data_IF_545444299232
#
_entry.id   IF_545444299232
#
_cell.length_a   1.000
_cell.length_b   1.000
_cell.length_c   1.000
_cell.angle_alpha   90.00
_cell.angle_beta   90.00
_cell.angle_gamma   90.00
#
_symmetry.space_group_name_H-M   'P 1'
#
loop_
_entity.id
_entity.type
_entity.pdbx_description
1 polymer ?
#
# COMPACT_ATOMS: atom_id res chain seq x y z
N UNK A 1 14.75 10.84 -0.60
CA UNK A 1 14.12 9.71 -1.38
C UNK A 1 13.31 8.24 -0.96
N UNK A 2 11.86 8.21 -1.48
CA UNK A 2 10.70 7.18 -0.76
C UNK A 2 11.81 5.67 -0.65
N UNK A 3 11.23 5.55 0.36
CA UNK A 3 12.07 3.77 1.17
C UNK A 3 10.11 2.67 0.42
N UNK A 4 9.63 3.11 1.51
CA UNK A 4 8.13 2.81 1.11
C UNK A 4 7.04 3.10 0.02
N UNK A 5 6.08 2.09 -0.23
CA UNK A 5 5.18 2.30 -0.37
C UNK A 5 3.83 2.03 0.44
N UNK A 6 3.13 2.87 1.27
CA UNK A 6 2.57 2.52 2.20
C UNK A 6 0.67 2.45 1.45
N UNK A 7 0.37 1.06 1.75
CA UNK A 7 -1.00 0.50 1.91
C UNK A 7 -1.81 1.06 2.25
N UNK A 8 -3.33 1.73 2.05
CA UNK A 8 -4.28 1.80 3.30
C UNK A 8 -4.16 1.36 4.37
N UNK A 9 -4.02 -0.15 4.28
CA UNK A 9 -4.16 -0.67 5.51
C UNK A 9 -3.27 -0.63 6.75
N UNK A 10 -1.98 -0.06 6.41
CA UNK A 10 -1.01 1.06 7.17
C UNK A 10 -1.36 2.21 7.37
N UNK A 11 -1.81 2.90 6.55
CA UNK A 11 -2.02 4.54 6.93
C UNK A 11 -3.08 4.56 7.11
N UNK A 12 -4.47 3.56 6.83
CA UNK A 12 -5.77 4.34 7.65
C UNK A 12 -5.88 3.84 9.34
N UNK A 13 -4.88 3.03 9.95
CA UNK A 13 -4.64 2.65 11.02
C UNK A 13 -3.46 3.80 11.70
N UNK A 14 -3.19 4.62 11.27
CA UNK A 14 -2.52 5.85 11.49
C UNK A 14 -3.43 6.37 12.10
N UNK A 15 -4.59 6.76 11.98
CA UNK A 15 -5.50 7.49 12.29
C UNK A 15 -6.18 7.41 13.89
N UNK A 16 -6.33 5.59 13.89
CA UNK A 16 -7.16 5.54 14.67
C UNK A 16 -5.95 4.48 16.20
N UNK A 17 -4.91 4.34 15.61
CA UNK A 17 -4.11 3.45 16.52
C UNK A 17 -2.51 4.18 16.83
N UNK A 18 -2.13 4.77 17.89
CA UNK A 18 -1.28 5.73 18.37
C UNK A 18 -0.38 4.50 18.07
N UNK A 19 -0.02 3.37 18.00
CA UNK A 19 1.00 2.58 17.94
C UNK A 19 1.73 2.74 16.26
N UNK A 20 1.00 2.60 15.37
CA UNK A 20 0.68 3.19 13.68
C UNK A 20 1.57 3.71 13.60
N UNK A 21 0.54 4.83 14.76
CA UNK A 21 1.12 6.15 13.86
C UNK A 21 2.16 6.52 14.74
N UNK A 22 2.78 6.38 15.31
CA UNK A 22 4.24 6.26 15.92
C UNK A 22 5.25 5.83 15.03
N UNK A 23 4.95 4.66 14.06
CA UNK A 23 5.62 4.14 13.19
C UNK A 23 5.84 5.13 12.15
N UNK A 24 4.54 5.26 11.14
CA UNK A 24 4.30 6.09 9.89
C UNK A 24 4.44 7.42 10.40
N UNK A 25 4.53 8.35 11.23
CA UNK A 25 4.52 9.85 11.22
C UNK A 25 5.93 10.27 11.03
N UNK A 26 7.27 9.26 11.90
CA UNK A 26 8.41 10.02 11.15
C UNK A 26 8.53 9.86 9.61
N UNK A 27 8.49 8.74 9.44
CA UNK A 27 8.94 8.45 7.58
C UNK A 27 8.15 9.52 6.71
N UNK A 28 6.41 9.69 7.07
CA UNK A 28 5.60 10.84 6.84
C UNK A 28 6.76 12.10 6.39
N UNK A 29 7.33 12.17 7.76
CA UNK A 29 8.15 14.14 8.16
C UNK A 29 9.58 13.57 7.42
N UNK A 30 10.04 12.50 7.22
CA UNK A 30 11.59 12.25 6.63
C UNK A 30 11.20 12.43 4.81
N UNK A 31 9.76 12.08 4.62
CA UNK A 31 9.55 12.00 2.76
C UNK A 31 10.14 10.83 2.63
N UNK A 32 10.15 9.71 2.81
CA UNK A 32 10.15 8.13 3.07
C UNK A 32 9.08 7.26 2.47
N UNK A 33 7.84 8.05 2.50
CA UNK A 33 6.64 7.52 2.10
C UNK A 33 6.28 7.86 0.78
N UNK A 34 6.24 7.38 -0.53
CA UNK A 34 5.20 7.33 -1.54
C UNK A 34 3.62 6.82 -1.37
N UNK A 35 3.23 7.41 -2.53
CA UNK A 35 1.99 7.01 -2.50
C UNK A 35 1.63 6.43 -4.05
N UNK A 36 0.62 6.22 -4.77
CA UNK A 36 -0.02 6.22 -6.00
C UNK A 36 -1.84 5.98 -6.38
N UNK A 37 -2.08 6.23 -7.28
CA UNK A 37 -3.60 6.32 -7.51
C UNK A 37 -4.40 4.93 -6.60
N UNK A 38 -4.01 4.22 -6.84
CA UNK A 38 -4.72 3.03 -5.89
C UNK A 38 -5.12 3.44 -4.79
N UNK A 39 -3.85 3.64 -4.19
CA UNK A 39 -3.87 3.77 -2.24
C UNK A 39 -4.70 5.40 -2.24
N UNK A 40 -4.38 6.19 -2.79
CA UNK A 40 -5.42 7.70 -2.96
C UNK A 40 -6.26 6.93 -2.98
N UNK A 41 -7.39 6.65 -3.97
CA UNK A 41 -8.30 6.31 -3.86
C UNK A 41 -9.33 5.58 -2.52
N UNK A 42 -8.53 4.23 -2.58
CA UNK A 42 -8.87 3.35 -1.33
C UNK A 42 -9.30 4.29 -0.02
N UNK A 43 -8.32 5.13 0.37
CA UNK A 43 -7.90 6.49 1.45
C UNK A 43 -9.06 7.38 1.46
N UNK A 44 -9.31 7.53 0.04
CA UNK A 44 -9.98 9.14 -0.06
C UNK A 44 -11.65 8.68 -0.14
N UNK A 45 -12.00 7.09 -0.16
CA UNK A 45 -12.92 6.41 0.03
C UNK A 45 -13.90 6.55 1.14
N UNK A 46 -12.60 6.37 1.79
CA UNK A 46 -13.60 6.24 3.76
C UNK A 46 -13.76 7.89 4.11
N UNK A 47 -13.24 8.67 3.16
CA UNK A 47 -13.38 9.70 3.48
C UNK A 47 -15.02 10.10 4.43
N UNK A 48 -15.68 10.52 5.43
CA UNK A 48 -17.00 10.82 5.61
C UNK A 48 -17.07 12.21 5.30
N UNK A 49 -16.94 13.01 5.48
CA UNK A 49 -17.45 14.27 4.70
C UNK A 49 -16.56 15.19 3.74
N UNK A 50 -17.16 16.14 2.81
CA UNK A 50 -16.54 16.84 1.76
C UNK A 50 -15.23 17.77 2.86
N UNK A 51 -15.19 17.82 3.57
CA UNK A 51 -14.24 18.15 4.56
C UNK A 51 -12.94 17.20 4.74
N UNK A 52 -13.27 16.39 5.29
CA UNK A 52 -12.59 15.21 5.48
C UNK A 52 -11.65 14.83 4.39
N UNK A 53 -12.51 14.68 3.14
CA UNK A 53 -11.73 13.98 2.04
C UNK A 53 -10.74 15.28 1.54
N UNK A 54 -11.68 16.93 1.24
CA UNK A 54 -10.72 18.12 0.88
C UNK A 54 -9.25 17.64 1.67
N UNK A 55 -9.02 17.40 3.17
CA UNK A 55 -7.73 17.62 3.83
C UNK A 55 -6.99 16.41 3.26
N UNK A 56 -7.21 15.50 2.95
CA UNK A 56 -7.06 13.96 2.93
C UNK A 56 -5.92 14.26 1.70
N UNK A 57 -6.60 14.90 0.01
CA UNK A 57 -6.29 15.58 -1.21
C UNK A 57 -5.35 16.03 -0.69
N UNK A 58 -5.07 17.33 0.17
CA UNK A 58 -3.92 17.95 0.56
C UNK A 58 -2.91 17.25 1.37
N UNK A 59 -3.18 16.35 2.11
CA UNK A 59 -1.96 15.60 2.85
C UNK A 59 -1.32 14.66 1.21
N UNK A 60 -1.61 13.82 0.57
CA UNK A 60 -1.70 12.94 -0.52
C UNK A 60 -0.66 13.47 -1.36
N UNK A 61 -1.18 14.94 -1.33
CA UNK A 61 -0.84 15.60 -3.04
C UNK A 61 1.10 16.29 -2.30
N UNK A 62 1.44 16.16 -0.85
CA UNK A 62 2.71 16.31 -0.58
C UNK A 62 3.41 15.19 -0.47
N UNK A 63 2.77 13.99 -0.81
CA UNK A 63 3.69 12.87 -0.75
C UNK A 63 3.98 12.87 -2.29
N UNK A 64 5.41 11.99 -2.39
CA UNK A 64 5.76 11.50 -3.32
C UNK A 64 5.07 10.59 -4.47
N UNK A 65 4.81 10.45 -5.57
CA UNK A 65 3.66 9.60 -6.46
C UNK A 65 4.41 8.87 -6.91
N UNK A 66 4.20 7.50 -7.49
CA UNK A 66 4.63 6.39 -8.65
C UNK A 66 3.30 6.62 -9.56
N UNK A 67 3.66 6.81 -11.03
CA UNK A 67 2.91 6.64 -12.04
C UNK A 67 2.69 4.92 -12.13
N UNK A 68 1.60 5.02 -12.02
CA UNK A 68 1.07 3.77 -12.56
C UNK A 68 0.61 3.25 -13.92
N UNK A 69 2.03 2.52 -14.83
CA UNK A 69 1.88 2.28 -16.16
C UNK A 69 1.38 0.99 -16.70
N UNK A 70 1.15 1.11 -17.96
CA UNK A 70 0.67 -0.40 -18.28
C UNK A 70 1.53 -1.47 -18.07
N UNK A 71 2.45 -1.42 -17.80
CA UNK A 71 3.80 -2.15 -17.63
C UNK A 71 3.26 -3.33 -16.07
N UNK A 72 3.23 -1.85 -15.08
CA UNK A 72 2.99 -2.60 -13.72
C UNK A 72 1.64 -3.73 -13.64
N UNK A 73 0.72 -2.95 -14.86
CA UNK A 73 -0.82 -3.68 -15.08
C UNK A 73 -0.57 -5.21 -15.41
N UNK A 74 0.49 -5.25 -16.35
CA UNK A 74 1.18 -6.63 -17.16
C UNK A 74 1.63 -7.12 -15.88
N UNK A 75 2.51 -6.55 -14.77
CA UNK A 75 3.24 -7.76 -13.86
C UNK A 75 1.92 -7.84 -12.80
N UNK A 76 1.12 -7.30 -12.43
CA UNK A 76 0.38 -7.60 -11.50
C UNK A 76 -0.76 -8.88 -12.28
N UNK A 77 -1.20 -9.13 -13.47
CA UNK A 77 -1.94 -9.84 -14.41
C UNK A 77 -0.07 -11.07 -14.48
N UNK A 78 0.53 -10.85 -14.20
CA UNK A 78 1.41 -12.11 -13.74
C UNK A 78 1.62 -12.83 -12.74
N UNK A 79 1.26 -11.42 -11.44
CA UNK A 79 1.16 -12.02 -10.62
C UNK A 79 -0.02 -13.16 -10.10
N UNK A 80 -0.82 -11.94 -10.35
CA UNK A 80 -2.48 -12.93 -10.49
C UNK A 80 -2.47 -14.38 -11.10
N UNK A 81 -1.67 -14.63 -12.53
CA UNK A 81 -2.06 -15.78 -12.98
C UNK A 81 -0.76 -17.21 -12.15
N UNK A 82 0.14 -16.45 -11.32
CA UNK A 82 0.72 -17.43 -11.11
C UNK A 82 0.48 -17.32 -9.37
N UNK A 83 -0.67 -16.93 -8.62
CA UNK A 83 -1.54 -17.43 -7.57
C UNK A 83 -2.67 -18.15 -7.94
N UNK A 84 -3.23 -17.60 -9.40
CA UNK A 84 -3.90 -18.96 -9.82
C UNK A 84 -3.40 -20.16 -9.62
N UNK A 85 -2.55 -20.44 -10.31
CA UNK A 85 -1.69 -21.95 -10.44
C UNK A 85 -2.00 -22.72 -9.29
N UNK A 86 -2.17 -21.62 -7.90
CA UNK A 86 -1.72 -22.39 -6.65
C UNK A 86 -3.48 -22.48 -6.44
N UNK A 87 -4.09 -22.15 -6.91
CA UNK A 87 -5.82 -21.74 -6.64
C UNK A 87 -5.97 -20.05 -5.24
N UNK A 88 -5.14 -19.32 -5.36
CA UNK A 88 -5.38 -18.36 -4.67
C UNK A 88 -4.92 -17.05 -4.95
N UNK A 89 -5.45 -16.77 -6.45
CA UNK A 89 -6.14 -15.89 -7.17
C UNK A 89 -7.06 -15.08 -6.77
N UNK A 90 -8.10 -15.69 -5.96
CA UNK A 90 -9.69 -14.71 -5.32
C UNK A 90 -8.71 -14.52 -3.61
N UNK A 91 -7.65 -14.73 -3.11
CA UNK A 91 -7.39 -14.89 -1.60
C UNK A 91 -7.12 -13.41 -1.74
N UNK A 92 -6.34 -12.63 -2.45
CA UNK A 92 -5.67 -11.33 -3.02
C UNK A 92 -6.71 -10.19 -3.58
N UNK A 93 -7.02 -8.90 -3.07
CA UNK A 93 -7.79 -7.96 -3.91
C UNK A 93 -7.05 -7.95 -4.63
N UNK A 94 -8.10 -6.95 -5.59
CA UNK A 94 -7.13 -6.41 -6.84
C UNK A 94 -6.22 -4.73 -6.73
N UNK A 95 -7.00 -4.43 -5.51
CA UNK A 95 -5.64 -3.37 -5.70
C UNK A 95 -4.54 -3.44 -4.80
N UNK A 96 -4.67 -4.61 -4.17
CA UNK A 96 -3.20 -4.91 -3.70
C UNK A 96 -2.08 -5.95 -4.50
N UNK A 97 -2.59 -6.06 -5.77
CA UNK A 97 -2.01 -6.94 -6.76
C UNK A 97 -1.01 -5.30 -7.50
N UNK A 98 -1.95 -4.18 -7.85
CA UNK A 98 -1.51 -3.12 -8.40
C UNK A 98 -0.89 -2.61 -7.42
N UNK A 99 -1.04 -2.53 -6.38
CA UNK A 99 0.12 -1.64 -5.36
C UNK A 99 1.28 -2.35 -4.93
N UNK A 100 0.99 -3.84 -4.84
CA UNK A 100 2.59 -4.49 -4.87
C UNK A 100 3.36 -4.17 -6.15
N UNK A 101 2.59 -4.09 -7.69
CA UNK A 101 3.38 -4.17 -8.49
C UNK A 101 4.04 -2.97 -8.58
N UNK A 102 3.46 -1.84 -8.34
CA UNK A 102 3.56 -0.42 -8.24
C UNK A 102 4.61 0.16 -7.60
N UNK A 103 4.86 -0.77 -6.11
CA UNK A 103 5.91 -0.69 -5.15
C UNK A 103 7.67 -1.45 -6.18
N UNK A 104 6.97 -2.59 -6.60
CA UNK A 104 8.18 -3.28 -7.09
C UNK A 104 8.94 -2.55 -8.20
N UNK A 105 8.16 -2.07 -8.92
CA UNK A 105 8.50 -1.33 -10.25
C UNK A 105 9.41 -0.34 -9.95
N UNK A 106 9.35 0.23 -8.97
CA UNK A 106 9.89 1.49 -8.06
C UNK A 106 11.59 1.21 -6.85
N UNK A 107 11.56 0.03 -6.98
CA UNK A 107 12.08 -0.56 -5.97
C UNK A 107 11.96 -0.39 -4.45
N UNK A 108 10.78 -0.04 -3.91
CA UNK A 108 10.22 0.48 -2.59
C UNK A 108 9.62 -0.96 -1.83
N UNK A 109 9.62 -0.83 -0.56
CA UNK A 109 8.94 -1.52 0.12
C UNK A 109 7.72 -1.70 0.65
N UNK A 110 6.51 -2.57 0.46
CA UNK A 110 5.47 -2.25 0.81
C UNK A 110 5.16 -2.01 2.35
N UNK A 111 4.83 -1.21 2.80
CA UNK A 111 4.84 -0.84 3.82
C UNK A 111 2.59 -0.84 4.25
N UNK A 112 2.47 -1.91 4.60
CA UNK A 112 0.95 -2.57 5.05
C UNK A 112 0.96 -3.53 6.55
N UNK A 113 -1.06 -3.51 6.88
CA UNK A 113 -1.12 -4.50 7.58
C UNK A 113 -2.34 -5.37 6.99
N UNK A 114 -2.04 -6.02 5.97
CA UNK A 114 -2.77 -7.13 5.30
C UNK A 114 -1.70 -8.13 4.84
N UNK A 115 -2.27 -9.57 5.38
CA UNK A 115 -1.63 -10.63 4.62
C UNK A 115 -1.87 -10.97 3.42
N UNK A 116 -2.38 -10.51 2.68
CA UNK A 116 -2.15 -10.73 1.04
C UNK A 116 -1.03 -9.95 0.75
N UNK A 117 -0.13 -9.36 1.34
CA UNK A 117 0.87 -8.80 0.74
C UNK A 117 2.25 -9.64 0.55
N UNK A 118 1.98 -10.77 2.26
CA UNK A 118 2.83 -12.44 2.27
C UNK A 118 2.48 -13.11 1.35
N UNK A 119 1.30 -13.44 0.76
CA UNK A 119 0.76 -14.17 -0.23
C UNK A 119 1.49 -13.44 -1.80
N UNK A 120 1.50 -12.50 -2.04
CA UNK A 120 2.57 -11.84 -2.93
C UNK A 120 4.03 -11.73 -2.95
N UNK A 121 4.07 -11.41 -1.67
CA UNK A 121 5.61 -11.81 -1.53
C UNK A 121 6.14 -13.04 -1.93
N UNK A 122 5.68 -14.10 -1.50
CA UNK A 122 5.37 -15.30 -1.60
C UNK A 122 5.81 -16.04 -3.37
N UNK A 123 5.36 -14.84 -4.11
CA UNK A 123 5.22 -15.09 -5.83
C UNK A 123 6.43 -14.05 -6.19
N UNK A 124 6.52 -12.79 -5.82
CA UNK A 124 7.54 -11.84 -6.12
C UNK A 124 8.83 -11.84 -5.50
N UNK A 125 8.80 -12.15 -4.23
CA UNK A 125 10.03 -12.01 -3.54
C UNK A 125 9.81 -10.81 -3.33
N UNK A 126 9.76 -9.77 -3.45
CA UNK A 126 9.65 -7.69 -3.20
C UNK A 126 9.77 -7.77 -1.80
N UNK A 127 10.40 -6.54 -1.04
CA UNK A 127 10.11 -6.73 -0.38
C UNK A 127 8.91 -5.86 0.58
N UNK A 128 8.84 -6.36 1.29
CA UNK A 128 6.86 -5.80 2.17
C UNK A 128 7.21 -5.97 3.71
N UNK A 129 6.48 -5.20 4.50
CA UNK A 129 6.83 -5.21 5.82
C UNK A 129 5.61 -4.76 6.14
N UNK A 130 5.29 -5.51 7.49
CA UNK A 130 3.93 -4.95 8.64
C UNK A 130 4.73 -3.42 9.45
N UNK A 131 3.71 -3.01 9.32
CA UNK A 131 3.85 -1.81 9.77
C UNK A 131 3.65 -2.05 11.59
N UNK A 132 3.00 -2.90 11.85
CA UNK A 132 3.04 -3.63 13.49
C UNK A 132 2.93 -4.92 13.34
N UNK A 133 3.63 -5.96 13.97
CA UNK A 133 3.65 -7.38 14.27
C UNK A 133 1.91 -7.72 13.82
N UNK A 134 1.68 -8.58 13.00
CA UNK A 134 0.53 -9.10 12.56
C UNK A 134 -0.61 -9.48 14.30
N UNK A 135 -2.05 -9.28 13.93
CA UNK A 135 -2.41 -9.57 14.81
C UNK A 135 -2.41 -8.26 15.93
N UNK A 136 -1.44 -7.60 16.41
CA UNK A 136 -0.47 -6.96 17.79
C UNK A 136 -1.72 -5.37 17.56
N UNK A 137 -2.77 -4.98 16.60
CA UNK A 137 -3.84 -4.56 16.67
C UNK A 137 -5.09 -3.82 15.49
N UNK A 138 -5.90 -4.16 16.12
CA UNK A 138 -7.21 -4.62 15.05
C UNK A 138 -7.62 -3.48 13.58
#
# INVERSE_FOLDING_TARGET
MATFLADKSALSRGDTRPQVRAVIEPLLVAGEIATCGVVDLELLYSAVSPGAYARLVTGLRALPRIELTEAIFDRALDVQSRLARRSQHRAVSLPDLIVAACAESAGLTVLHYDADFDRIAAITRQPVRWVLPRGSVS
#
